data_IF_871148382157
#
_entry.id   IF_871148382157
#
_cell.length_a   1.000
_cell.length_b   1.000
_cell.length_c   1.000
_cell.angle_alpha   90.00
_cell.angle_beta   90.00
_cell.angle_gamma   90.00
#
_symmetry.space_group_name_H-M   'P 1'
#
loop_
_entity.id
_entity.type
_entity.pdbx_description
1 polymer ?
#
# COMPACT_ATOMS: atom_id res chain seq x y z
N UNK A 1 21.97 -5.99 -13.43
CA UNK A 1 21.57 -6.59 -12.15
C UNK A 1 20.05 -6.33 -11.73
N UNK A 2 19.26 -7.36 -11.83
CA UNK A 2 17.63 -6.91 -11.25
C UNK A 2 17.63 -7.25 -9.96
N UNK A 3 17.22 -6.07 -8.99
CA UNK A 3 16.89 -6.52 -7.30
C UNK A 3 16.01 -5.98 -7.33
N UNK A 4 14.95 -7.40 -6.96
CA UNK A 4 13.27 -7.47 -6.38
C UNK A 4 13.40 -7.36 -4.68
N UNK A 5 12.59 -6.41 -4.50
CA UNK A 5 12.16 -6.47 -3.39
C UNK A 5 10.75 -6.35 -3.17
N UNK A 6 10.50 -7.43 -2.35
CA UNK A 6 8.59 -7.97 -2.12
C UNK A 6 8.32 -7.63 -0.70
N UNK A 7 7.68 -6.45 -0.61
CA UNK A 7 6.64 -6.34 0.96
C UNK A 7 5.46 -6.57 0.70
N UNK A 8 4.64 -6.94 1.70
CA UNK A 8 3.37 -6.99 1.92
C UNK A 8 2.68 -6.31 1.35
N UNK A 9 2.72 -4.65 1.10
CA UNK A 9 2.70 -3.32 0.51
C UNK A 9 3.09 -2.94 -0.26
N UNK A 10 3.67 -3.18 -1.05
CA UNK A 10 4.37 -2.99 -2.57
C UNK A 10 5.47 -4.17 -3.01
N UNK A 11 5.66 -3.95 -4.31
CA UNK A 11 6.95 -4.89 -5.05
C UNK A 11 7.59 -3.71 -5.99
N UNK A 12 8.89 -4.08 -5.66
CA UNK A 12 9.95 -3.16 -6.10
C UNK A 12 10.63 -3.69 -6.89
N UNK A 13 10.91 -3.79 -8.81
CA UNK A 13 11.41 -4.27 -9.03
C UNK A 13 12.60 -3.37 -9.78
N UNK A 14 13.56 -3.48 -10.01
CA UNK A 14 14.64 -2.86 -10.36
C UNK A 14 15.27 -3.35 -11.96
N UNK A 15 15.18 -2.49 -12.93
CA UNK A 15 16.16 -2.81 -14.18
C UNK A 15 17.10 -2.06 -14.42
N UNK A 16 17.88 -1.65 -15.48
CA UNK A 16 18.70 -0.94 -15.68
C UNK A 16 18.04 0.51 -16.37
N UNK A 17 16.97 0.25 -17.00
CA UNK A 17 16.63 1.69 -17.45
C UNK A 17 15.63 2.35 -16.38
N UNK A 18 14.92 1.28 -15.49
CA UNK A 18 13.55 1.91 -14.48
C UNK A 18 13.75 1.23 -13.45
N UNK A 19 12.52 1.49 -12.53
CA UNK A 19 12.05 1.17 -11.52
C UNK A 19 10.88 1.42 -11.18
N UNK A 20 10.35 -0.23 -11.55
CA UNK A 20 9.02 -0.61 -11.08
C UNK A 20 8.50 -0.75 -10.06
N UNK A 21 7.75 0.47 -9.19
CA UNK A 21 6.89 0.01 -7.83
C UNK A 21 5.14 -0.70 -8.03
N UNK A 22 4.73 -1.36 -7.36
CA UNK A 22 3.62 -1.74 -7.66
C UNK A 22 3.07 -1.77 -6.14
N UNK A 23 1.91 -1.20 -6.54
CA UNK A 23 1.23 -1.22 -4.70
C UNK A 23 0.18 -2.18 -4.52
N UNK A 24 0.65 -3.00 -4.07
CA UNK A 24 -0.18 -4.01 -3.54
C UNK A 24 -1.84 -3.35 -3.27
N UNK A 25 -2.94 -3.74 -3.60
CA UNK A 25 -4.30 -3.90 -3.43
C UNK A 25 -5.25 -4.31 -1.94
N UNK A 26 -4.56 -5.36 -1.99
CA UNK A 26 -4.79 -6.45 -0.67
C UNK A 26 -4.51 -5.88 0.74
N UNK A 27 -3.92 -4.64 0.57
CA UNK A 27 -3.74 -3.69 2.01
C UNK A 27 -4.99 -3.32 2.57
N UNK A 28 -5.41 -2.47 0.94
CA UNK A 28 -6.43 -1.49 1.37
C UNK A 28 -7.58 -2.47 1.53
N UNK A 29 -8.13 -3.75 1.13
CA UNK A 29 -8.96 -4.69 1.12
C UNK A 29 -9.27 -5.09 2.61
N UNK A 30 -8.00 -5.59 3.27
CA UNK A 30 -7.62 -5.48 4.24
C UNK A 30 -8.08 -4.31 5.29
N UNK A 31 -7.99 -3.28 5.00
CA UNK A 31 -8.69 -2.05 5.70
C UNK A 31 -9.88 -2.13 5.89
N UNK A 32 -10.42 -2.09 4.19
CA UNK A 32 -12.00 -1.88 4.48
C UNK A 32 -12.44 -3.11 5.17
N UNK A 33 -12.02 -4.65 5.14
CA UNK A 33 -12.36 -5.12 5.96
C UNK A 33 -12.81 -5.04 7.47
N UNK A 34 -11.84 -4.90 7.86
CA UNK A 34 -11.80 -4.08 9.18
C UNK A 34 -12.92 -3.41 9.62
N UNK A 35 -13.24 -2.29 8.76
CA UNK A 35 -14.20 -1.63 8.78
C UNK A 35 -15.33 -1.90 8.91
N UNK A 36 -15.79 -3.18 7.71
CA UNK A 36 -16.87 -3.67 7.82
C UNK A 36 -16.98 -4.72 9.16
N UNK A 37 -15.94 -5.09 10.18
CA UNK A 37 -16.29 -5.80 10.67
C UNK A 37 -16.44 -5.35 11.60
N UNK A 38 -15.66 -3.68 12.41
CA UNK A 38 -15.88 -3.17 13.25
C UNK A 38 -17.28 -2.46 13.57
N UNK A 39 -18.23 -1.98 11.81
CA UNK A 39 -19.78 -1.54 11.58
C UNK A 39 -20.50 -2.20 12.13
N UNK A 40 -20.33 -3.87 11.99
CA UNK A 40 -21.34 -5.23 11.85
C UNK A 40 -21.50 -5.21 13.38
N UNK A 41 -19.80 -4.98 14.30
CA UNK A 41 -19.79 -5.45 15.88
C UNK A 41 -20.95 -4.30 16.63
N UNK A 42 -20.42 -3.06 15.89
CA UNK A 42 -20.94 -1.94 16.71
C UNK A 42 -22.64 -1.85 16.94
N UNK A 43 -23.09 -2.13 15.08
CA UNK A 43 -24.62 -2.08 14.94
C UNK A 43 -25.34 -3.05 15.14
N UNK A 44 -24.91 -4.61 14.87
CA UNK A 44 -25.71 -5.86 15.22
C UNK A 44 -25.14 -6.41 16.23
N UNK A 45 -23.83 -6.12 16.64
CA UNK A 45 -23.55 -7.10 17.86
C UNK A 45 -23.22 -6.52 19.50
N UNK A 46 -23.28 -5.11 19.39
CA UNK A 46 -22.55 -4.02 20.48
C UNK A 46 -21.76 -4.97 21.70
N UNK A 47 -21.39 -5.85 20.86
CA UNK A 47 -19.91 -6.37 21.98
C UNK A 47 -18.97 -5.54 22.26
N UNK A 48 -18.94 -4.82 23.39
CA UNK A 48 -17.26 -4.08 23.99
C UNK A 48 -16.21 -4.66 23.59
N UNK A 49 -15.83 -6.34 24.42
CA UNK A 49 -14.82 -6.73 23.95
C UNK A 49 -13.98 -6.67 22.82
N UNK A 50 -14.95 -6.82 21.75
CA UNK A 50 -14.55 -7.17 20.29
C UNK A 50 -14.03 -5.47 19.50
N UNK A 51 -14.61 -4.60 20.27
CA UNK A 51 -14.45 -3.50 19.63
C UNK A 51 -12.59 -3.26 20.04
N UNK A 52 -12.93 -3.06 21.49
CA UNK A 52 -11.11 -3.26 22.31
C UNK A 52 -10.70 -3.66 21.65
N UNK A 53 -10.32 -4.85 21.10
CA UNK A 53 -9.47 -5.77 20.80
C UNK A 53 -9.09 -5.53 19.42
N UNK A 54 -9.88 -4.96 18.55
CA UNK A 54 -10.23 -4.69 16.95
C UNK A 54 -9.56 -3.61 16.86
N UNK A 55 -9.56 -2.39 17.36
CA UNK A 55 -9.13 -0.99 17.62
C UNK A 55 -7.53 -0.87 17.98
N UNK A 56 -6.91 -1.73 18.81
CA UNK A 56 -5.44 -1.95 18.50
C UNK A 56 -4.13 -2.56 17.71
N UNK A 57 -5.61 -3.58 16.94
CA UNK A 57 -4.90 -4.38 16.32
C UNK A 57 -5.20 -3.19 14.76
N UNK A 58 -5.79 -2.50 14.16
CA UNK A 58 -6.57 -1.64 13.40
C UNK A 58 -5.34 -0.28 13.27
N UNK A 59 -5.24 -0.02 14.62
CA UNK A 59 -4.20 0.57 14.63
C UNK A 59 -2.50 0.08 14.53
N UNK A 60 -2.42 -0.95 14.97
CA UNK A 60 -1.11 -1.38 14.24
C UNK A 60 -0.63 -1.63 12.91
N UNK A 61 -1.83 -2.11 12.31
CA UNK A 61 -1.71 -2.68 10.90
C UNK A 61 -1.54 -1.41 10.17
N UNK A 62 -2.50 -0.29 10.74
CA UNK A 62 -2.24 1.38 10.37
C UNK A 62 -0.79 1.74 10.17
N UNK A 63 -0.09 2.09 11.16
CA UNK A 63 0.72 2.11 11.65
C UNK A 63 2.10 1.61 10.63
N UNK A 64 2.19 0.43 10.92
CA UNK A 64 2.94 -0.76 9.73
C UNK A 64 2.53 -0.14 8.32
N UNK A 65 1.82 -0.25 7.92
CA UNK A 65 1.13 -0.19 6.56
C UNK A 65 2.12 1.82 6.32
N UNK A 66 1.80 2.62 6.91
CA UNK A 66 1.74 3.59 6.81
C UNK A 66 3.34 4.19 6.85
N UNK A 67 4.34 3.93 7.43
CA UNK A 67 5.83 3.59 7.65
C UNK A 67 6.46 2.68 6.22
N UNK A 68 5.79 1.60 5.66
CA UNK A 68 6.29 0.71 5.09
C UNK A 68 6.02 1.86 3.60
N UNK A 69 4.62 2.70 3.14
CA UNK A 69 4.23 3.24 2.01
C UNK A 69 5.00 4.49 2.11
N UNK A 70 5.52 4.69 2.98
CA UNK A 70 6.66 6.50 3.22
C UNK A 70 7.27 6.10 2.67
N UNK A 71 8.36 5.22 3.06
CA UNK A 71 9.70 4.71 2.54
C UNK A 71 9.11 4.95 0.92
N UNK A 72 8.77 4.25 0.10
CA UNK A 72 8.44 4.30 -0.64
C UNK A 72 8.14 5.54 -1.45
N UNK A 73 6.76 6.73 -0.95
CA UNK A 73 6.37 7.33 -1.33
C UNK A 73 7.33 8.47 -1.54
N UNK A 74 8.55 9.02 -0.63
CA UNK A 74 9.70 9.51 -0.66
C UNK A 74 10.56 9.39 -2.05
N UNK A 75 10.65 7.85 -2.32
CA UNK A 75 11.39 7.77 -3.32
C UNK A 75 10.67 8.21 -4.47
N UNK A 76 9.57 8.04 -4.99
CA UNK A 76 8.42 8.50 -6.17
C UNK A 76 8.43 10.08 -6.03
N UNK A 77 8.22 10.53 -4.97
CA UNK A 77 7.80 12.07 -4.85
C UNK A 77 9.43 12.73 -5.34
N UNK A 78 10.58 12.38 -4.96
CA UNK A 78 11.82 12.98 -5.40
C UNK A 78 11.87 12.67 -6.76
N UNK A 79 11.36 11.61 -7.60
CA UNK A 79 11.80 11.33 -8.75
C UNK A 79 10.51 12.07 -9.85
N UNK A 80 9.09 12.59 -8.74
CA UNK A 80 8.26 13.05 -9.60
C UNK A 80 9.00 14.53 -9.68
N UNK A 81 9.30 15.30 -8.83
CA UNK A 81 9.99 16.15 -8.95
C UNK A 81 11.12 16.42 -9.92
N UNK A 82 11.54 15.48 -10.46
CA UNK A 82 12.72 15.32 -11.52
C UNK A 82 11.83 15.25 -12.65
N UNK A 83 10.60 15.00 -12.58
CA UNK A 83 9.54 14.87 -14.27
C UNK A 83 9.74 13.01 -13.90
N UNK A 84 10.37 12.43 -14.05
CA UNK A 84 10.94 11.31 -14.17
C UNK A 84 10.04 9.99 -13.61
N UNK A 85 8.61 10.23 -13.51
CA UNK A 85 7.20 9.03 -13.14
C UNK A 85 6.38 9.36 -13.83
N UNK A 86 6.08 8.26 -14.15
CA UNK A 86 4.40 8.08 -15.07
C UNK A 86 3.73 6.69 -13.86
N UNK A 87 2.70 6.53 -13.63
CA UNK A 87 1.46 6.52 -13.14
C UNK A 87 1.01 5.52 -13.66
N UNK A 88 0.54 4.37 -13.44
CA UNK A 88 -0.95 3.54 -14.42
C UNK A 88 -1.35 2.58 -13.30
N UNK A 89 -2.07 2.25 -14.02
CA UNK A 89 -3.42 1.25 -13.38
C UNK A 89 -4.72 1.86 -12.27
N UNK A 90 -4.91 1.32 -11.44
CA UNK A 90 -6.10 1.69 -10.11
C UNK A 90 -5.78 0.96 -8.58
N UNK A 91 -5.57 1.92 -7.47
CA UNK A 91 -5.32 1.51 -6.26
C UNK A 91 -6.00 0.47 -5.71
N UNK A 92 -7.35 0.03 -6.93
CA UNK A 92 -8.40 -0.50 -6.58
C UNK A 92 -8.67 -2.00 -7.44
N UNK A 93 -7.94 -2.21 -8.33
CA UNK A 93 -7.32 -3.49 -9.55
C UNK A 93 -6.81 -4.31 -9.00
N UNK A 94 -7.22 -5.56 -8.76
CA UNK A 94 -6.38 -6.66 -8.82
C UNK A 94 -5.32 -7.18 -10.09
N UNK A 95 -6.44 -6.96 -11.07
CA UNK A 95 -5.67 -7.26 -12.62
C UNK A 95 -4.35 -5.83 -12.94
N UNK A 96 -5.02 -4.95 -12.46
CA UNK A 96 -4.62 -3.43 -12.96
C UNK A 96 -4.09 -3.08 -11.71
N UNK A 97 -2.94 -3.23 -10.85
CA UNK A 97 -2.91 -2.21 -9.73
C UNK A 97 -1.86 -1.13 -10.36
N UNK A 98 -2.38 -0.32 -9.07
CA UNK A 98 -1.57 0.80 -9.04
C UNK A 98 0.39 0.80 -9.04
N UNK A 99 0.39 1.49 -10.23
CA UNK A 99 1.94 1.25 -10.46
C UNK A 99 2.87 2.65 -11.02
N UNK A 100 3.86 2.77 -10.01
CA UNK A 100 4.64 4.07 -10.37
C UNK A 100 5.71 3.55 -11.16
N UNK A 101 6.25 3.70 -12.38
CA UNK A 101 7.26 3.66 -13.16
C UNK A 101 8.09 4.93 -12.73
N UNK A 102 9.28 4.84 -12.64
CA UNK A 102 10.33 5.85 -12.60
C UNK A 102 11.43 5.59 -13.70
N UNK A 103 11.94 6.73 -14.45
CA UNK A 103 12.85 6.13 -14.97
C UNK A 103 14.12 6.92 -14.84
N UNK A 104 15.29 5.96 -15.36
CA UNK A 104 16.52 6.09 -14.54
C UNK A 104 16.93 7.35 -16.02
N UNK A 105 17.94 8.72 -15.11
CA UNK A 105 18.67 9.33 -16.30
C UNK A 105 19.72 8.15 -17.16
N UNK A 106 20.08 8.25 -18.18
CA UNK A 106 20.80 7.82 -18.80
C UNK A 106 22.19 8.03 -18.66
#
# INVERSE_FOLDING_TARGET
>A
MTGRSHDFFFERTETARDIRIVLKPHSLYIMLGMIVVWLLNDLVLHSAPVAQLLMPVFIVFMVVRFFSLVKVQKEVLVAMKKGQVATQGSKFSFANPFTYIISKPQ
#
